data_IF_375521418488
#
_entry.id   IF_375521418488
#
_cell.length_a   1.000
_cell.length_b   1.000
_cell.length_c   1.000
_cell.angle_alpha   90.00
_cell.angle_beta   90.00
_cell.angle_gamma   90.00
#
_symmetry.space_group_name_H-M   'P 1'
#
loop_
_entity.id
_entity.type
_entity.pdbx_description
1 polymer ?
#
# COMPACT_ATOMS: atom_id res chain seq x y z
N UNK A 1 1.28 7.87 16.16
CA UNK A 1 0.51 8.74 15.10
C UNK A 1 -0.48 9.71 16.03
N UNK A 2 -0.20 11.64 15.55
CA UNK A 2 -1.28 12.23 16.52
C UNK A 2 -1.86 12.92 15.06
N UNK A 3 -3.45 12.32 14.67
CA UNK A 3 -4.14 12.78 13.84
C UNK A 3 -4.78 14.11 14.37
N UNK A 4 -4.58 15.65 13.56
CA UNK A 4 -4.93 16.57 13.64
C UNK A 4 -6.28 17.19 12.94
N UNK A 5 -7.17 17.39 13.08
CA UNK A 5 -8.11 18.23 11.93
C UNK A 5 -8.11 19.30 12.08
N UNK A 6 -7.38 20.14 11.01
CA UNK A 6 -7.17 21.54 10.58
C UNK A 6 -8.20 21.52 9.23
N UNK A 7 -8.78 20.74 8.79
CA UNK A 7 -9.36 20.99 7.63
C UNK A 7 -11.01 21.10 7.95
N UNK A 8 -12.07 21.66 7.22
CA UNK A 8 -13.35 20.88 6.77
C UNK A 8 -13.73 20.01 6.16
N UNK A 9 -14.92 19.55 6.15
CA UNK A 9 -15.39 18.22 5.34
C UNK A 9 -15.13 18.73 3.39
N UNK A 10 -14.75 19.71 3.25
CA UNK A 10 -14.80 20.16 2.17
C UNK A 10 -13.38 20.69 1.67
N UNK A 11 -12.29 19.95 2.80
CA UNK A 11 -10.66 19.81 2.21
C UNK A 11 -9.98 21.38 2.70
N UNK A 12 -11.22 22.28 2.79
CA UNK A 12 -10.61 23.59 3.31
C UNK A 12 -10.59 24.44 4.53
N UNK A 13 -9.21 25.12 4.87
CA UNK A 13 -9.17 25.33 6.11
C UNK A 13 -8.64 26.95 6.22
N UNK A 14 -8.48 27.35 7.80
CA UNK A 14 -7.57 28.68 7.19
C UNK A 14 -6.01 28.36 7.97
N UNK A 15 -5.53 29.38 7.19
CA UNK A 15 -3.79 29.56 8.05
C UNK A 15 -3.92 29.50 9.90
N UNK A 16 -5.31 29.91 10.04
CA UNK A 16 -4.78 30.49 11.46
C UNK A 16 -4.96 28.91 12.26
N UNK A 17 -6.35 28.27 11.46
CA UNK A 17 -6.27 26.17 12.04
C UNK A 17 -5.44 26.13 11.68
N UNK A 18 -4.82 26.31 11.28
CA UNK A 18 -3.50 24.94 10.68
C UNK A 18 -2.13 25.50 12.16
N UNK A 19 -2.43 26.82 12.22
CA UNK A 19 -1.43 27.34 12.79
C UNK A 19 -1.40 27.20 14.19
N UNK A 20 -2.94 26.90 14.77
CA UNK A 20 -3.00 26.68 16.38
C UNK A 20 -3.36 24.89 16.22
N UNK A 21 -3.50 24.00 14.98
CA UNK A 21 -3.14 22.51 15.07
C UNK A 21 -1.40 22.73 15.31
N UNK A 22 -0.44 22.88 14.74
CA UNK A 22 0.80 23.08 14.65
C UNK A 22 1.16 23.46 16.70
N UNK A 23 0.54 24.38 16.85
CA UNK A 23 1.08 24.77 18.15
C UNK A 23 0.70 23.68 19.20
N UNK A 24 -0.28 23.15 19.34
CA UNK A 24 -0.52 21.52 19.87
C UNK A 24 -0.22 20.78 19.78
N UNK A 25 0.75 20.57 18.29
CA UNK A 25 1.23 19.20 18.50
C UNK A 25 2.74 18.95 19.13
N UNK A 26 3.40 20.82 18.91
CA UNK A 26 4.06 21.19 19.57
C UNK A 26 4.48 21.14 21.22
N UNK A 27 3.29 21.70 21.82
CA UNK A 27 3.08 21.46 23.25
C UNK A 27 2.91 23.40 23.21
N UNK A 28 2.81 23.95 22.61
CA UNK A 28 2.85 25.31 22.27
C UNK A 28 1.52 25.77 23.40
N UNK A 29 1.59 26.84 23.94
CA UNK A 29 0.11 27.75 23.81
C UNK A 29 -0.95 27.70 22.40
N UNK A 30 -2.07 27.36 23.05
CA UNK A 30 -3.11 27.09 21.89
C UNK A 30 -4.47 27.63 22.12
N UNK A 31 -5.49 27.92 21.22
CA UNK A 31 -6.98 27.98 21.30
C UNK A 31 -7.45 26.84 22.41
N UNK A 32 -7.46 25.71 22.38
CA UNK A 32 -8.01 24.58 22.66
C UNK A 32 -7.54 24.86 24.39
N UNK A 33 -6.29 25.45 25.19
CA UNK A 33 -5.86 25.51 26.45
C UNK A 33 -5.24 24.38 27.10
N UNK A 34 -5.10 23.20 25.81
CA UNK A 34 -4.78 22.02 26.25
C UNK A 34 -3.40 21.50 25.09
N UNK A 35 -2.77 20.48 25.87
CA UNK A 35 -1.58 20.40 25.33
C UNK A 35 -1.44 18.60 24.40
N UNK A 36 -0.95 17.97 23.63
CA UNK A 36 -0.78 16.36 23.97
C UNK A 36 -0.12 16.06 25.16
N UNK A 37 -0.16 14.78 25.43
CA UNK A 37 0.53 14.24 26.63
C UNK A 37 2.51 14.38 25.89
N UNK A 38 2.54 13.91 25.12
CA UNK A 38 3.98 13.89 24.29
C UNK A 38 3.73 14.81 23.31
N UNK A 39 4.86 16.08 22.70
CA UNK A 39 4.79 16.83 21.32
C UNK A 39 5.47 15.70 20.55
N UNK A 40 4.70 16.19 19.02
CA UNK A 40 5.41 15.49 18.06
C UNK A 40 6.95 16.00 17.70
N UNK A 41 7.84 14.87 17.54
CA UNK A 41 8.84 15.13 16.79
C UNK A 41 9.22 15.39 15.53
N UNK A 42 7.90 15.29 14.58
CA UNK A 42 7.78 15.56 13.01
C UNK A 42 6.15 15.74 12.83
N UNK A 43 6.24 16.75 11.96
CA UNK A 43 4.82 17.51 11.71
C UNK A 43 4.58 17.17 9.89
N UNK A 44 3.50 16.89 10.07
CA UNK A 44 3.34 16.30 8.16
C UNK A 44 2.19 17.13 7.91
N UNK A 45 2.65 18.43 6.82
CA UNK A 45 1.38 19.17 6.23
C UNK A 45 1.40 19.23 4.85
N UNK A 46 0.45 17.79 4.67
CA UNK A 46 -0.27 18.02 3.03
C UNK A 46 -0.70 18.89 2.64
N UNK A 47 -0.80 19.78 2.62
CA UNK A 47 -1.90 21.11 2.50
C UNK A 47 -0.77 22.27 1.78
N UNK A 48 -1.39 23.55 1.24
CA UNK A 48 -1.07 24.25 1.06
C UNK A 48 -1.61 25.22 0.53
N UNK A 49 -1.57 26.45 -0.01
CA UNK A 49 -2.28 27.35 -1.19
C UNK A 49 -2.09 28.55 -0.41
N UNK A 50 -1.42 29.13 0.79
CA UNK A 50 -1.37 30.17 1.69
C UNK A 50 -0.44 31.19 0.56
N UNK A 51 -0.64 32.24 1.47
CA UNK A 51 0.50 33.81 0.89
C UNK A 51 1.67 33.33 2.30
N UNK A 52 2.57 34.26 1.97
CA UNK A 52 3.66 34.49 3.01
C UNK A 52 2.99 35.56 4.10
N UNK A 53 3.08 35.06 5.16
CA UNK A 53 2.51 35.63 6.14
C UNK A 53 3.94 35.55 7.60
N UNK A 54 4.27 37.32 7.99
CA UNK A 54 5.19 36.99 8.85
C UNK A 54 5.06 36.10 10.29
N UNK A 55 3.48 36.10 10.56
CA UNK A 55 3.44 35.80 11.82
C UNK A 55 3.58 34.05 11.95
N UNK A 56 2.99 33.39 10.49
CA UNK A 56 3.09 32.14 10.54
C UNK A 56 4.73 31.54 10.10
N UNK A 57 5.75 32.30 9.48
CA UNK A 57 7.32 32.29 9.75
C UNK A 57 7.51 32.51 11.22
N UNK A 58 6.94 33.56 11.82
CA UNK A 58 7.09 33.22 13.31
C UNK A 58 7.36 31.57 13.88
N UNK A 59 6.00 31.37 13.57
CA UNK A 59 5.68 30.39 14.24
C UNK A 59 5.99 28.85 14.21
N UNK A 60 7.15 28.73 12.43
CA UNK A 60 7.68 27.29 12.37
C UNK A 60 9.08 28.31 13.11
N UNK A 61 9.29 28.99 13.15
CA UNK A 61 10.65 29.05 14.01
C UNK A 61 10.57 28.95 15.49
N UNK A 62 9.23 29.08 16.14
CA UNK A 62 8.77 28.84 17.11
C UNK A 62 9.25 27.20 17.55
N UNK A 63 8.25 26.41 16.56
CA UNK A 63 8.34 24.99 16.28
C UNK A 63 9.84 24.34 16.29
N UNK A 64 10.32 24.66 15.47
CA UNK A 64 12.22 24.43 15.02
C UNK A 64 12.65 24.39 15.98
N UNK A 65 12.34 25.90 17.30
CA UNK A 65 13.79 25.84 18.30
C UNK A 65 12.49 24.73 19.58
N UNK A 66 11.43 24.47 19.31
CA UNK A 66 11.21 23.40 20.21
C UNK A 66 11.58 22.26 19.83
N UNK A 67 12.52 21.77 19.09
CA UNK A 67 13.20 20.68 18.45
C UNK A 67 12.47 19.84 17.36
N UNK A 68 11.21 20.20 16.99
CA UNK A 68 10.07 19.36 15.74
C UNK A 68 10.68 20.06 14.35
N UNK A 69 10.55 18.92 13.70
CA UNK A 69 10.15 19.32 12.24
C UNK A 69 9.64 18.32 11.48
N UNK A 70 9.05 19.83 10.65
CA UNK A 70 7.69 20.06 9.37
C UNK A 70 8.45 19.99 8.43
N UNK A 71 7.50 18.92 7.78
CA UNK A 71 7.25 18.77 6.23
C UNK A 71 6.23 18.98 5.35
N UNK A 72 5.87 19.88 4.21
CA UNK A 72 5.30 20.28 3.76
C UNK A 72 5.44 19.82 2.08
N UNK A 73 3.90 20.28 1.87
CA UNK A 73 3.78 19.79 0.05
C UNK A 73 4.19 21.10 -0.48
N UNK A 74 5.21 20.97 -1.52
CA UNK A 74 5.37 22.04 -2.66
C UNK A 74 4.22 22.97 -3.18
N UNK A 75 3.21 21.89 -3.54
CA UNK A 75 1.85 22.35 -4.39
C UNK A 75 2.06 21.58 -5.78
N UNK A 76 0.72 21.59 -6.47
CA UNK A 76 0.24 20.26 -7.80
C UNK A 76 0.30 21.79 -8.60
N UNK A 77 0.18 22.45 -8.85
CA UNK A 77 0.14 23.86 -9.80
C UNK A 77 0.88 23.77 -11.12
N UNK A 78 1.97 22.83 -11.02
CA UNK A 78 3.17 22.56 -12.03
C UNK A 78 4.05 24.32 -12.21
N UNK A 79 4.12 24.91 -10.86
CA UNK A 79 4.00 26.24 -11.26
C UNK A 79 5.84 26.52 -10.52
N UNK A 80 6.65 27.61 -10.66
CA UNK A 80 7.69 28.07 -9.64
C UNK A 80 7.32 29.10 -8.23
N UNK A 81 6.33 29.49 -8.67
CA UNK A 81 5.70 30.50 -7.36
C UNK A 81 6.00 29.55 -5.96
N UNK A 82 6.12 30.07 -4.85
CA UNK A 82 7.00 29.43 -3.71
C UNK A 82 4.97 29.30 -3.23
N UNK A 83 4.53 28.08 -2.84
CA UNK A 83 3.45 27.66 -2.07
C UNK A 83 3.26 27.43 -0.24
N UNK A 84 2.92 27.74 0.38
CA UNK A 84 3.20 27.85 1.88
C UNK A 84 1.85 27.31 2.26
N UNK A 85 2.70 26.37 3.17
CA UNK A 85 3.64 26.59 4.43
C UNK A 85 4.75 26.16 3.89
N UNK A 86 5.21 25.16 2.58
CA UNK A 86 6.26 24.35 2.48
C UNK A 86 7.36 25.65 2.09
N UNK A 87 7.43 27.08 1.55
CA UNK A 87 7.89 27.73 1.17
C UNK A 87 9.17 28.63 2.38
N UNK A 88 8.14 28.26 3.66
CA UNK A 88 8.61 28.82 5.33
C UNK A 88 9.94 28.47 5.47
N UNK A 89 10.85 29.47 5.81
CA UNK A 89 11.91 28.89 6.49
C UNK A 89 11.58 28.02 7.72
N UNK A 90 12.84 27.04 7.44
CA UNK A 90 12.32 26.13 9.01
C UNK A 90 11.31 24.86 8.44
N UNK A 91 10.63 24.90 7.20
CA UNK A 91 10.10 23.45 6.69
C UNK A 91 10.69 22.93 5.33
N UNK A 92 10.59 22.23 5.69
CA UNK A 92 11.11 20.84 4.50
C UNK A 92 10.59 20.93 3.30
N UNK A 93 10.27 21.74 2.28
CA UNK A 93 9.10 21.60 1.29
C UNK A 93 9.32 20.43 0.18
N UNK A 94 8.47 19.35 0.08
CA UNK A 94 8.65 18.29 -0.63
C UNK A 94 8.29 18.60 -2.28
N UNK A 95 8.58 18.42 -2.93
CA UNK A 95 8.36 17.73 -4.43
C UNK A 95 7.71 16.19 -4.72
N UNK A 96 7.59 16.01 -5.39
CA UNK A 96 6.62 14.88 -6.37
C UNK A 96 7.36 14.23 -7.31
N UNK A 97 7.79 12.99 -7.23
CA UNK A 97 8.14 12.32 -8.63
C UNK A 97 7.14 10.91 -9.08
N UNK A 98 7.09 10.71 -10.75
CA UNK A 98 6.56 9.67 -10.73
C UNK A 98 6.77 8.31 -10.77
N UNK A 99 6.60 7.12 -10.90
CA UNK A 99 7.23 5.78 -11.01
C UNK A 99 8.71 5.59 -11.56
N UNK A 100 8.61 6.53 -12.82
CA UNK A 100 10.18 6.47 -13.22
C UNK A 100 10.99 7.55 -12.86
N UNK A 101 10.58 7.79 -11.39
CA UNK A 101 11.44 8.60 -10.88
C UNK A 101 12.03 10.15 -11.83
N UNK A 102 10.73 10.88 -12.14
CA UNK A 102 10.85 12.13 -12.73
C UNK A 102 10.05 12.55 -12.23
N UNK A 103 10.04 14.31 -12.28
CA UNK A 103 8.97 14.97 -11.61
C UNK A 103 7.80 14.95 -12.34
N UNK A 104 6.78 14.38 -11.46
CA UNK A 104 5.30 14.65 -11.57
C UNK A 104 4.72 15.70 -12.18
N UNK A 105 4.02 15.54 -13.49
CA UNK A 105 3.54 16.77 -14.43
C UNK A 105 3.46 17.74 -13.38
N UNK A 106 2.54 17.49 -12.64
CA UNK A 106 1.60 18.67 -11.64
C UNK A 106 2.48 19.30 -10.56
N UNK A 107 3.75 18.65 -10.16
CA UNK A 107 4.59 19.08 -8.72
C UNK A 107 4.91 20.52 -9.20
N UNK A 108 5.10 21.23 -8.45
CA UNK A 108 5.62 22.51 -8.15
C UNK A 108 6.87 22.25 -8.15
N UNK A 109 7.53 23.39 -8.72
CA UNK A 109 9.45 23.23 -8.81
C UNK A 109 10.01 24.86 -8.20
N UNK A 110 10.93 25.06 -8.36
CA UNK A 110 11.39 26.36 -7.90
C UNK A 110 13.09 25.90 -6.55
N UNK A 111 12.87 27.42 -6.57
CA UNK A 111 14.53 27.50 -5.21
C UNK A 111 14.12 27.02 -3.76
N UNK A 112 12.68 27.04 -3.46
CA UNK A 112 12.20 26.46 -2.29
C UNK A 112 12.25 25.01 -1.91
N UNK A 113 12.13 24.20 -2.86
CA UNK A 113 12.23 22.48 -2.76
C UNK A 113 13.20 22.40 -2.66
N UNK A 114 13.42 22.04 -0.88
CA UNK A 114 14.25 20.92 -0.51
C UNK A 114 14.75 19.41 -0.93
N UNK A 115 13.75 18.55 -1.25
CA UNK A 115 13.71 16.96 -1.38
C UNK A 115 12.74 16.85 -2.04
N UNK A 116 12.57 15.66 -2.90
CA UNK A 116 11.89 15.08 -4.01
C UNK A 116 11.36 13.84 -3.23
N UNK A 117 10.14 13.56 -3.40
CA UNK A 117 9.33 11.89 -2.78
C UNK A 117 8.29 11.26 -3.80
N UNK A 118 8.04 9.69 -3.42
CA UNK A 118 7.60 9.54 -4.51
C UNK A 118 5.97 9.94 -4.54
N UNK A 119 5.23 10.98 -5.47
CA UNK A 119 3.89 11.76 -5.16
C UNK A 119 2.85 10.83 -6.64
N UNK A 120 3.39 9.99 -7.32
CA UNK A 120 2.66 9.33 -8.17
C UNK A 120 2.41 10.25 -9.82
N UNK A 121 1.60 9.55 -10.66
CA UNK A 121 1.15 10.47 -11.56
C UNK A 121 -0.12 9.71 -11.82
N UNK A 122 -1.86 9.64 -11.17
CA UNK A 122 -2.65 8.82 -11.55
C UNK A 122 -3.22 8.83 -12.84
N UNK A 123 -2.61 9.87 -13.98
CA UNK A 123 -3.16 10.35 -15.23
C UNK A 123 -2.68 9.68 -16.36
N UNK A 124 -1.17 8.97 -15.93
CA UNK A 124 -0.51 8.04 -16.96
C UNK A 124 0.11 6.36 -16.21
N UNK A 125 -0.45 5.43 -17.07
CA UNK A 125 0.57 4.45 -16.96
C UNK A 125 1.91 4.21 -17.49
N UNK A 126 2.80 4.00 -16.89
CA UNK A 126 4.03 4.49 -17.42
C UNK A 126 4.92 2.41 -17.37
N UNK A 127 4.84 1.78 -16.21
CA UNK A 127 5.17 0.50 -16.19
C UNK A 127 4.31 -0.49 -16.89
N UNK A 128 2.91 -0.30 -17.50
CA UNK A 128 2.30 -0.86 -18.47
C UNK A 128 1.37 -1.99 -17.35
N UNK A 129 0.89 -1.93 -16.27
CA UNK A 129 0.27 -3.32 -15.68
C UNK A 129 -1.17 -2.91 -15.69
N UNK A 130 -1.83 -1.42 -16.69
CA UNK A 130 -3.45 -1.62 -17.07
C UNK A 130 -4.04 -0.88 -15.00
N UNK A 131 -2.69 -0.23 -14.60
CA UNK A 131 -3.33 0.85 -13.61
C UNK A 131 -2.64 2.34 -13.44
N UNK A 132 -3.15 3.64 -13.42
CA UNK A 132 -2.63 4.72 -13.18
C UNK A 132 -1.49 4.44 -12.01
N UNK A 133 -0.49 5.36 -12.24
CA UNK A 133 0.65 5.12 -11.54
C UNK A 133 0.79 5.94 -10.53
N UNK A 134 -0.69 6.30 -9.56
CA UNK A 134 -0.64 7.00 -8.42
C UNK A 134 -0.16 6.36 -7.26
N UNK A 135 -0.13 6.96 -5.74
CA UNK A 135 0.19 5.81 -4.68
C UNK A 135 -0.68 5.41 -4.25
N UNK A 136 -0.41 4.10 -3.97
CA UNK A 136 -1.79 3.33 -3.09
C UNK A 136 -1.26 3.56 -1.45
N UNK A 137 -2.77 3.67 -1.34
CA UNK A 137 -2.62 3.91 0.09
C UNK A 137 -3.90 3.42 0.76
N UNK A 138 -4.59 3.49 1.80
CA UNK A 138 -5.77 3.51 2.68
C UNK A 138 -6.35 4.46 2.41
N UNK A 139 -8.00 5.00 2.17
CA UNK A 139 -8.77 5.57 2.09
C UNK A 139 -10.12 5.21 2.72
N UNK A 140 -10.65 6.75 2.90
CA UNK A 140 -12.38 6.32 3.20
C UNK A 140 -13.04 7.53 2.76
N UNK A 141 -14.15 7.13 1.83
CA UNK A 141 -15.18 8.03 1.52
C UNK A 141 -16.18 8.57 3.15
N UNK A 142 -17.41 9.50 3.39
CA UNK A 142 -17.96 9.57 3.67
C UNK A 142 -19.16 9.61 3.17
N UNK A 143 -20.35 8.84 3.71
CA UNK A 143 -21.74 8.54 3.16
C UNK A 143 -22.91 8.94 3.99
N UNK A 144 -24.06 9.07 3.64
CA UNK A 144 -25.39 9.04 4.56
C UNK A 144 -25.41 7.68 5.82
N UNK A 145 -24.90 6.54 5.11
CA UNK A 145 -24.53 5.35 5.59
C UNK A 145 -23.35 5.26 6.71
N UNK A 146 -22.67 6.16 6.20
CA UNK A 146 -21.10 6.28 7.45
C UNK A 146 -19.93 6.02 6.58
N UNK A 147 -18.43 5.69 7.36
CA UNK A 147 -17.65 6.08 6.53
C UNK A 147 -17.10 4.67 6.21
N UNK A 148 -16.97 4.45 4.88
CA UNK A 148 -16.59 3.46 4.16
C UNK A 148 -14.71 3.63 3.81
N UNK A 149 -14.38 2.48 4.07
CA UNK A 149 -12.65 2.65 4.27
C UNK A 149 -12.73 1.72 2.63
N UNK A 150 -11.57 2.19 1.99
CA UNK A 150 -11.37 1.74 0.61
C UNK A 150 -9.46 1.80 0.93
N UNK A 151 -9.34 1.11 -0.13
CA UNK A 151 -7.42 1.65 -1.05
C UNK A 151 -7.91 2.28 -2.31
N UNK A 152 -7.43 3.52 -2.31
CA UNK A 152 -7.36 3.80 -3.26
C UNK A 152 -6.01 4.89 -3.90
N UNK A 153 -5.83 4.62 -5.03
CA UNK A 153 -4.96 5.62 -5.70
C UNK A 153 -5.08 7.10 -5.57
N UNK A 154 -3.80 7.82 -5.67
CA UNK A 154 -3.56 9.49 -5.05
C UNK A 154 -2.45 9.74 -5.92
N UNK A 155 -2.44 11.39 -6.38
CA UNK A 155 -1.55 12.01 -6.45
C UNK A 155 -0.99 12.89 -6.24
N UNK A 156 -0.03 13.40 -5.65
CA UNK A 156 0.47 15.04 -5.31
C UNK A 156 1.10 14.85 -4.37
N UNK A 157 2.05 16.13 -4.22
CA UNK A 157 2.42 16.26 -3.82
C UNK A 157 2.21 16.34 -2.46
N UNK A 158 1.00 16.38 -1.84
CA UNK A 158 0.34 15.87 -0.69
C UNK A 158 0.74 14.08 -0.35
N UNK A 159 0.89 13.00 -1.34
CA UNK A 159 1.31 12.04 -0.97
C UNK A 159 2.67 12.03 -0.79
N UNK A 160 3.62 13.05 -1.53
CA UNK A 160 5.24 12.84 -1.46
C UNK A 160 5.67 12.92 -0.27
N UNK A 161 5.03 14.06 0.39
CA UNK A 161 5.50 14.70 1.89
C UNK A 161 5.58 13.85 3.22
N UNK A 162 3.91 12.04 2.93
CA UNK A 162 4.69 11.24 4.21
C UNK A 162 5.27 10.45 4.09
N UNK A 163 5.97 10.29 2.88
CA UNK A 163 6.84 9.40 2.42
C UNK A 163 8.36 9.96 3.35
N UNK A 164 8.58 11.41 3.18
CA UNK A 164 9.53 12.08 3.60
C UNK A 164 9.59 12.11 5.45
N UNK A 165 8.27 12.33 5.56
CA UNK A 165 7.92 12.04 7.01
C UNK A 165 8.03 11.09 7.79
N UNK A 166 7.69 10.20 6.67
CA UNK A 166 8.04 8.16 7.18
C UNK A 166 9.22 8.51 7.35
N UNK A 167 10.11 8.70 6.85
CA UNK A 167 12.04 8.77 6.56
C UNK A 167 11.96 8.97 8.01
N UNK A 168 11.99 9.83 8.07
CA UNK A 168 12.51 11.15 9.16
C UNK A 168 11.67 10.52 10.59
N UNK A 169 10.95 10.14 10.32
CA UNK A 169 10.27 9.51 11.81
C UNK A 169 11.14 8.23 12.33
N UNK A 170 11.56 7.19 10.67
CA UNK A 170 13.11 5.97 11.36
C UNK A 170 13.96 6.67 11.63
N UNK A 171 14.44 7.55 10.70
CA UNK A 171 15.85 8.21 11.39
C UNK A 171 15.30 8.56 12.79
N UNK A 172 14.45 9.27 13.44
CA UNK A 172 14.44 9.32 15.10
C UNK A 172 14.10 8.29 15.48
N UNK A 173 13.94 7.06 14.95
CA UNK A 173 13.46 5.67 16.04
C UNK A 173 15.02 5.43 16.35
N UNK A 174 15.54 5.29 15.32
CA UNK A 174 17.07 4.68 15.61
C UNK A 174 18.15 6.08 16.29
N UNK A 175 18.31 7.35 16.16
CA UNK A 175 18.47 8.72 16.34
C UNK A 175 18.04 9.73 17.44
N UNK A 176 17.13 9.21 18.48
CA UNK A 176 16.06 10.25 19.29
C UNK A 176 16.49 11.36 19.05
N UNK A 177 17.72 11.66 19.59
CA UNK A 177 18.51 13.01 19.92
C UNK A 177 18.80 13.95 18.42
N UNK A 178 18.61 13.35 17.16
CA UNK A 178 18.57 13.96 15.82
C UNK A 178 17.49 15.34 16.18
N UNK A 179 18.57 16.55 15.93
CA UNK A 179 17.82 17.69 16.27
C UNK A 179 17.20 18.08 14.45
N UNK A 180 16.18 19.21 14.25
CA UNK A 180 15.93 19.78 12.98
C UNK A 180 17.24 20.35 12.34
N UNK A 181 18.08 20.93 13.25
CA UNK A 181 19.33 21.26 12.16
C UNK A 181 20.44 19.92 11.71
N UNK A 182 20.43 19.14 12.48
CA UNK A 182 21.26 18.12 12.07
C UNK A 182 20.30 17.14 10.87
N UNK A 183 19.33 16.68 10.98
CA UNK A 183 18.28 16.72 9.90
C UNK A 183 18.78 17.43 8.44
N UNK A 184 18.69 19.19 8.24
CA UNK A 184 19.25 20.04 7.36
C UNK A 184 20.39 19.38 6.96
N UNK A 185 21.64 19.58 8.05
CA UNK A 185 23.03 19.21 7.77
C UNK A 185 22.96 17.63 6.40
N UNK A 186 22.31 16.73 7.45
CA UNK A 186 22.59 15.58 6.73
C UNK A 186 21.85 16.05 4.64
N UNK A 187 20.74 16.41 4.59
CA UNK A 187 19.75 16.72 3.81
C UNK A 187 20.93 17.22 2.48
N UNK A 188 21.66 19.03 2.81
CA UNK A 188 22.20 19.04 2.16
C UNK A 188 23.77 19.13 1.98
N UNK A 189 24.06 17.86 2.50
CA UNK A 189 25.05 16.91 2.20
C UNK A 189 24.64 15.85 1.01
N UNK A 190 23.56 15.46 0.77
CA UNK A 190 22.95 14.29 -0.04
C UNK A 190 22.92 13.04 0.55
N UNK A 191 23.40 13.06 1.86
CA UNK A 191 23.16 11.94 2.65
C UNK A 191 21.93 10.93 3.08
N UNK A 192 20.71 11.94 2.56
CA UNK A 192 19.20 11.35 2.74
C UNK A 192 19.01 11.18 1.48
N UNK A 193 19.53 11.40 0.52
CA UNK A 193 19.01 11.00 -0.88
C UNK A 193 19.27 10.32 -2.32
N UNK A 194 19.06 10.40 -2.84
CA UNK A 194 19.52 9.92 -4.59
C UNK A 194 19.76 10.78 -5.03
N UNK A 195 20.76 11.44 -5.57
CA UNK A 195 20.60 12.49 -6.62
C UNK A 195 20.47 12.88 -8.15
N UNK A 196 19.00 13.66 -8.51
CA UNK A 196 18.61 13.48 -9.61
C UNK A 196 18.56 14.52 -10.46
N UNK A 197 18.41 14.45 -11.67
CA UNK A 197 18.98 15.95 -12.32
C UNK A 197 20.06 15.74 -12.67
N UNK A 198 20.64 17.55 -12.30
CA UNK A 198 21.93 18.02 -12.48
C UNK A 198 22.63 17.80 -10.80
N UNK A 199 23.72 17.43 -11.24
CA UNK A 199 24.26 17.26 -9.75
C UNK A 199 24.14 17.86 -8.45
N UNK A 200 24.16 17.98 -7.60
CA UNK A 200 23.40 18.51 -6.63
C UNK A 200 21.93 19.39 -6.18
N UNK A 201 21.97 20.32 -5.46
CA UNK A 201 20.54 21.06 -5.39
C UNK A 201 20.23 21.27 -6.84
N UNK A 202 18.78 20.82 -7.01
CA UNK A 202 18.11 22.11 -8.07
C UNK A 202 16.39 22.04 -7.91
N UNK A 203 15.77 22.98 -8.55
CA UNK A 203 15.00 23.60 -8.50
C UNK A 203 13.87 22.87 -8.66
N UNK A 204 14.02 20.90 -9.10
CA UNK A 204 13.15 20.33 -9.28
C UNK A 204 12.63 19.03 -8.41
N UNK A 205 14.03 18.70 -8.23
CA UNK A 205 14.32 17.66 -6.75
C UNK A 205 15.03 18.35 -5.49
N UNK A 206 15.49 19.27 -5.60
CA UNK A 206 15.89 20.00 -4.42
C UNK A 206 17.01 19.26 -4.22
N UNK A 207 17.00 18.54 -3.27
CA UNK A 207 18.93 17.88 -2.40
C UNK A 207 18.61 16.11 -3.42
N UNK A 208 17.64 15.88 -3.87
CA UNK A 208 17.06 14.68 -4.60
C UNK A 208 16.32 13.66 -3.94
N UNK A 209 16.00 12.44 -4.29
CA UNK A 209 14.82 11.26 -4.27
C UNK A 209 15.63 11.02 -2.79
N UNK A 210 14.28 10.98 -2.13
CA UNK A 210 14.32 10.43 -0.49
C UNK A 210 14.91 9.19 -0.37
N UNK A 211 16.06 8.52 0.27
CA UNK A 211 15.84 7.22 0.58
C UNK A 211 16.19 6.43 1.30
N UNK A 212 15.32 6.03 2.12
CA UNK A 212 14.98 5.30 3.89
C UNK A 212 16.48 4.46 4.35
N UNK A 213 16.68 3.49 3.53
CA UNK A 213 18.50 3.04 3.62
C UNK A 213 19.46 4.22 3.84
N UNK A 214 19.83 5.08 2.78
CA UNK A 214 20.71 5.93 3.05
C UNK A 214 20.51 7.10 4.68
N UNK A 215 19.18 7.15 4.41
CA UNK A 215 19.04 8.31 5.69
C UNK A 215 18.66 7.61 7.06
N UNK A 216 18.68 6.27 7.02
CA UNK A 216 18.29 5.88 8.36
C UNK A 216 20.29 5.23 8.59
N UNK A 217 20.92 4.85 7.41
CA UNK A 217 22.82 4.40 7.86
C UNK A 217 23.18 5.93 8.33
N UNK A 218 22.74 7.30 7.78
CA UNK A 218 23.39 8.28 7.97
C UNK A 218 22.94 9.16 9.51
N UNK A 219 21.65 8.51 10.01
CA UNK A 219 21.23 8.48 11.24
C UNK A 219 21.91 8.35 12.47
N UNK A 220 22.30 6.64 12.09
CA UNK A 220 22.71 5.71 13.24
C UNK A 220 24.00 6.28 13.40
N UNK A 221 25.47 6.35 11.71
CA UNK A 221 26.23 7.84 12.19
C UNK A 221 26.53 8.30 12.59
N UNK A 222 25.77 9.66 12.56
CA UNK A 222 25.16 10.80 13.17
C UNK A 222 25.27 10.70 14.86
N UNK A 223 24.99 9.10 15.80
CA UNK A 223 25.20 8.81 17.24
C UNK A 223 26.06 9.12 18.00
N UNK A 224 27.36 9.19 16.65
CA UNK A 224 28.93 8.99 17.24
C UNK A 224 29.14 7.68 17.38
N UNK A 225 27.92 6.43 17.73
CA UNK A 225 28.40 5.02 17.77
C UNK A 225 29.10 5.10 16.14
N UNK A 226 30.20 4.42 15.65
CA UNK A 226 30.06 3.77 14.53
C UNK A 226 29.16 3.14 14.19
N UNK A 227 28.37 3.06 12.81
CA UNK A 227 27.93 1.83 12.25
C UNK A 227 28.00 0.75 13.01
N UNK A 228 26.90 0.13 13.22
CA UNK A 228 27.17 -1.40 13.94
C UNK A 228 28.51 -2.58 13.27
N UNK A 229 29.83 -1.79 13.04
CA UNK A 229 31.05 -2.26 12.39
C UNK A 229 30.44 -3.56 13.33
N UNK A 230 30.22 -4.04 14.12
CA UNK A 230 30.11 -5.63 14.22
C UNK A 230 28.99 -5.88 12.97
N UNK A 231 29.97 -7.70 12.26
CA UNK A 231 29.44 -8.45 11.51
C UNK A 231 27.83 -8.78 11.53
N UNK A 232 27.37 -8.70 10.88
CA UNK A 232 25.60 -8.84 10.64
C UNK A 232 25.17 -9.72 9.35
N UNK A 233 24.84 -10.93 9.74
CA UNK A 233 24.05 -11.72 8.86
C UNK A 233 22.51 -11.05 8.32
N UNK A 234 22.65 -10.44 7.25
CA UNK A 234 20.94 -9.95 6.57
C UNK A 234 20.65 -11.09 4.74
N UNK A 235 19.37 -11.03 5.21
CA UNK A 235 19.38 -11.63 3.71
C UNK A 235 18.33 -11.05 2.77
N UNK A 236 18.41 -11.26 1.29
CA UNK A 236 17.66 -10.24 0.54
C UNK A 236 16.23 -10.23 0.30
N UNK A 237 15.79 -11.20 1.58
CA UNK A 237 14.32 -11.46 1.52
C UNK A 237 13.98 -11.74 3.03
N UNK A 238 12.57 -11.41 3.67
CA UNK A 238 12.22 -11.99 4.97
C UNK A 238 11.48 -13.23 4.48
N UNK A 239 10.69 -13.22 2.94
CA UNK A 239 9.53 -14.17 2.84
C UNK A 239 9.66 -14.17 1.41
N UNK A 240 9.94 -15.66 0.97
CA UNK A 240 9.91 -16.00 -0.22
C UNK A 240 8.51 -17.12 -0.25
N UNK A 241 7.61 -16.62 -1.86
CA UNK A 241 6.67 -16.64 -1.97
C UNK A 241 6.38 -17.77 -3.16
N UNK A 242 6.56 -18.70 -3.19
CA UNK A 242 6.45 -19.71 -4.05
C UNK A 242 5.29 -19.64 -4.93
N UNK A 243 4.02 -19.32 -4.14
CA UNK A 243 2.44 -19.52 -4.69
C UNK A 243 2.04 -20.91 -5.20
N UNK A 244 1.13 -21.19 -6.24
CA UNK A 244 0.94 -22.26 -6.86
C UNK A 244 1.94 -23.10 -7.72
N UNK A 245 3.02 -22.35 -8.67
CA UNK A 245 3.38 -22.73 -9.64
C UNK A 245 4.98 -22.66 -9.72
N UNK A 246 5.48 -21.71 -9.23
CA UNK A 246 7.12 -21.46 -8.82
C UNK A 246 7.71 -22.67 -8.17
N UNK A 247 9.22 -23.34 -8.86
CA UNK A 247 9.49 -24.07 -8.17
C UNK A 247 11.05 -24.06 -7.28
N UNK A 248 11.63 -22.81 -7.61
CA UNK A 248 12.83 -22.14 -7.27
C UNK A 248 12.55 -20.83 -7.14
N UNK A 249 13.41 -20.13 -5.94
CA UNK A 249 13.27 -18.74 -5.70
C UNK A 249 15.39 -18.30 -5.11
N UNK A 250 15.45 -17.35 -5.61
CA UNK A 250 16.75 -17.32 -5.28
C UNK A 250 16.72 -16.00 -3.97
N UNK A 251 18.05 -16.53 -3.13
CA UNK A 251 18.44 -15.76 -2.00
C UNK A 251 19.32 -15.11 -1.44
N UNK A 252 19.82 -14.38 -1.63
CA UNK A 252 21.34 -14.19 -0.93
C UNK A 252 21.62 -13.47 0.56
N UNK A 253 22.70 -14.04 0.71
CA UNK A 253 23.00 -13.97 2.49
C UNK A 253 24.30 -12.93 2.44
N UNK A 254 24.08 -11.76 2.99
CA UNK A 254 25.32 -11.22 2.94
C UNK A 254 25.78 -10.61 4.67
N UNK A 255 26.95 -10.06 4.59
CA UNK A 255 27.06 -9.17 5.87
C UNK A 255 27.43 -8.19 5.45
N UNK A 256 26.13 -7.75 6.38
CA UNK A 256 26.16 -5.75 6.21
C UNK A 256 27.05 -5.04 7.46
N UNK A 257 27.95 -5.76 7.98
CA UNK A 257 29.19 -4.81 8.79
C UNK A 257 30.42 -5.64 8.21
N UNK A 258 31.14 -4.71 9.21
CA UNK A 258 32.63 -5.01 8.96
C UNK A 258 33.09 -5.97 10.12
N UNK A 259 34.11 -6.90 9.51
CA UNK A 259 34.43 -7.73 10.03
C UNK A 259 34.09 -9.29 9.34
N UNK A 260 34.55 -10.25 10.45
CA UNK A 260 34.83 -11.97 9.74
C UNK A 260 33.20 -12.28 10.13
N UNK A 261 32.36 -13.05 9.26
CA UNK A 261 31.14 -13.74 9.55
C UNK A 261 31.12 -14.44 8.75
N UNK A 262 30.91 -16.06 9.57
CA UNK A 262 30.77 -17.55 8.92
C UNK A 262 29.36 -17.50 9.23
N UNK A 263 29.05 -18.22 8.37
CA UNK A 263 27.51 -19.21 8.22
C UNK A 263 27.48 -20.41 8.86
N UNK A 264 27.02 -20.54 9.90
CA UNK A 264 27.21 -21.71 10.19
C UNK A 264 26.10 -23.04 10.27
N UNK A 265 25.12 -22.53 9.84
CA UNK A 265 23.98 -23.37 9.50
C UNK A 265 22.63 -22.85 8.73
N UNK A 266 21.97 -23.18 7.57
CA UNK A 266 21.12 -22.84 6.90
C UNK A 266 19.87 -24.02 6.70
N UNK A 267 19.08 -24.15 7.21
CA UNK A 267 18.43 -25.35 7.80
C UNK A 267 16.73 -24.59 7.19
N UNK A 268 16.09 -25.45 6.45
CA UNK A 268 14.37 -25.63 6.70
C UNK A 268 13.91 -26.12 7.41
N UNK A 269 12.64 -25.83 8.20
CA UNK A 269 12.32 -26.20 9.06
C UNK A 269 10.96 -27.34 8.54
N UNK A 270 11.06 -27.22 7.32
CA UNK A 270 10.38 -28.49 6.81
C UNK A 270 11.16 -29.19 5.45
N UNK A 271 10.56 -30.69 5.38
CA UNK A 271 11.54 -31.31 4.39
C UNK A 271 10.85 -31.50 2.71
N UNK A 272 9.77 -30.64 2.63
CA UNK A 272 9.29 -30.12 0.90
C UNK A 272 10.63 -28.72 0.80
N UNK A 273 11.05 -28.05 1.71
CA UNK A 273 11.69 -27.19 1.51
C UNK A 273 13.31 -27.86 1.04
N UNK A 274 14.08 -27.21 0.08
CA UNK A 274 15.52 -27.05 -0.25
C UNK A 274 16.45 -26.15 -0.50
N UNK A 275 17.34 -26.05 -0.07
CA UNK A 275 17.86 -25.34 -0.03
C UNK A 275 19.53 -25.49 -0.76
N UNK A 276 19.64 -24.92 -1.83
CA UNK A 276 21.37 -25.21 -2.25
C UNK A 276 22.59 -24.27 -2.76
N UNK A 277 23.64 -24.30 -2.24
CA UNK A 277 24.39 -22.97 -2.52
C UNK A 277 24.25 -22.52 -4.04
N UNK A 278 24.46 -21.78 -4.35
CA UNK A 278 24.72 -21.43 -5.84
C UNK A 278 25.99 -20.49 -6.38
N UNK A 279 26.23 -19.78 -5.58
CA UNK A 279 27.30 -18.52 -5.80
C UNK A 279 27.79 -18.12 -4.35
N UNK A 280 28.44 -18.84 -3.73
CA UNK A 280 28.80 -18.55 -2.22
C UNK A 280 30.41 -18.09 -2.16
N UNK A 281 30.54 -17.35 -1.34
CA UNK A 281 32.14 -17.51 -0.23
C UNK A 281 32.79 -18.54 0.03
N UNK A 282 33.85 -18.63 0.64
CA UNK A 282 34.47 -19.22 1.66
C UNK A 282 33.75 -18.93 3.03
N UNK A 283 32.94 -18.00 3.65
CA UNK A 283 32.42 -18.23 4.59
C UNK A 283 30.99 -18.33 4.40
N UNK A 284 30.74 -18.90 3.05
CA UNK A 284 28.91 -19.40 3.05
C UNK A 284 28.23 -18.16 2.89
N UNK A 285 28.51 -17.35 2.75
CA UNK A 285 27.87 -15.95 2.19
C UNK A 285 27.49 -15.77 0.80
N UNK A 286 26.48 -14.99 0.14
CA UNK A 286 26.32 -15.49 -1.14
C UNK A 286 24.92 -15.63 -1.51
N UNK A 287 24.58 -16.19 -2.67
CA UNK A 287 23.68 -16.76 -3.42
C UNK A 287 23.12 -18.15 -3.17
N UNK A 288 21.99 -18.49 -2.66
CA UNK A 288 21.34 -19.54 -2.57
C UNK A 288 20.37 -19.62 -3.82
N UNK A 289 20.34 -20.80 -3.90
CA UNK A 289 18.99 -21.20 -4.31
C UNK A 289 18.24 -21.97 -3.91
N UNK A 290 16.65 -21.68 -3.41
CA UNK A 290 16.15 -22.24 -2.36
C UNK A 290 14.68 -23.03 -3.67
N UNK A 291 14.45 -24.04 -3.36
CA UNK A 291 13.14 -24.91 -4.43
C UNK A 291 12.54 -25.55 -3.42
N UNK A 292 11.42 -25.77 -3.62
CA UNK A 292 10.04 -26.43 -2.98
C UNK A 292 9.99 -27.74 -3.72
N UNK A 293 9.30 -28.75 -3.00
CA UNK A 293 8.59 -30.54 -3.63
C UNK A 293 7.48 -29.92 -3.10
N UNK A 294 6.70 -30.41 -3.76
CA UNK A 294 5.03 -30.29 -3.33
C UNK A 294 4.53 -31.60 -3.90
N UNK A 295 5.25 -32.65 -4.25
CA UNK A 295 4.72 -34.06 -4.19
C UNK A 295 4.42 -34.63 -2.46
N UNK A 296 3.49 -35.24 -2.71
CA UNK A 296 2.88 -35.98 -1.46
C UNK A 296 2.76 -34.64 -0.68
N UNK A 297 2.33 -33.63 -0.89
CA UNK A 297 1.17 -32.54 -0.03
C UNK A 297 -0.10 -32.88 -0.08
N UNK A 298 -1.15 -32.67 0.68
CA UNK A 298 -2.33 -32.80 0.16
C UNK A 298 -2.39 -30.71 -0.55
N UNK A 299 -3.47 -30.76 -1.04
CA UNK A 299 -4.08 -29.60 -1.31
C UNK A 299 -4.13 -28.29 -0.42
N UNK A 300 -3.72 -27.72 -0.17
CA UNK A 300 -4.07 -26.32 0.75
C UNK A 300 -2.29 -25.51 0.34
N UNK A 301 -2.38 -24.42 1.59
CA UNK A 301 -1.26 -23.72 1.98
C UNK A 301 -0.59 -23.78 2.82
N UNK A 302 1.23 -24.06 2.65
CA UNK A 302 1.98 -24.39 3.69
C UNK A 302 2.95 -23.11 3.70
N UNK A 303 3.39 -23.35 5.12
CA UNK A 303 4.34 -22.25 5.94
C UNK A 303 5.69 -23.06 6.32
N UNK A 304 6.78 -22.68 5.65
CA UNK A 304 8.15 -23.26 6.69
C UNK A 304 8.90 -21.85 7.07
N UNK A 305 9.92 -22.37 7.58
CA UNK A 305 10.92 -21.19 8.47
C UNK A 305 12.44 -21.59 7.47
N UNK A 306 13.17 -20.87 6.57
CA UNK A 306 14.29 -21.27 6.69
C UNK A 306 15.23 -20.36 7.61
N UNK A 307 15.60 -20.87 8.52
CA UNK A 307 16.58 -20.53 9.61
C UNK A 307 17.95 -20.26 9.21
N UNK A 308 18.77 -18.95 9.08
CA UNK A 308 20.26 -19.00 8.44
C UNK A 308 20.44 -18.39 10.13
N UNK A 309 21.61 -19.45 10.82
CA UNK A 309 22.62 -19.01 11.71
C UNK A 309 24.17 -18.49 11.36
N UNK A 310 24.49 -17.72 12.22
CA UNK A 310 26.03 -17.30 11.83
C UNK A 310 26.45 -17.38 12.93
N UNK A 311 28.05 -17.17 12.85
CA UNK A 311 28.60 -17.17 14.23
C UNK A 311 28.50 -15.47 15.07
N UNK A 312 27.65 -14.63 14.98
CA UNK A 312 27.24 -13.74 15.44
C UNK A 312 25.55 -13.23 15.40
N UNK A 313 24.94 -13.10 14.38
CA UNK A 313 23.41 -13.50 15.10
C UNK A 313 22.65 -14.71 13.91
N UNK A 314 21.39 -14.98 14.29
CA UNK A 314 20.40 -15.59 13.38
C UNK A 314 19.37 -14.84 12.86
N UNK A 315 18.69 -15.25 11.54
CA UNK A 315 17.95 -14.59 11.15
C UNK A 315 16.63 -15.99 10.36
N UNK A 316 15.56 -15.79 10.27
CA UNK A 316 14.48 -16.33 9.57
C UNK A 316 13.97 -15.86 8.31
N UNK A 317 13.69 -16.23 7.17
CA UNK A 317 13.23 -16.35 6.33
C UNK A 317 11.98 -17.16 5.92
N UNK A 318 10.57 -16.71 5.71
CA UNK A 318 9.66 -17.47 5.66
C UNK A 318 9.40 -17.80 4.58
N UNK A 319 9.00 -19.23 4.31
CA UNK A 319 8.71 -19.91 3.22
C UNK A 319 7.09 -20.08 3.14
N UNK A 320 6.62 -19.49 2.06
CA UNK A 320 5.29 -19.74 1.73
C UNK A 320 4.86 -21.02 0.03
N UNK A 321 4.09 -21.61 0.33
CA UNK A 321 3.44 -22.89 -0.78
C UNK A 321 2.46 -22.66 -0.66
N UNK A 322 1.56 -22.42 -1.94
CA UNK A 322 0.36 -23.37 -2.36
C UNK A 322 0.60 -25.12 -3.02
N UNK A 323 -0.43 -25.27 -2.55
CA UNK A 323 -0.68 -26.86 -3.29
C UNK A 323 -2.00 -26.87 -3.76
N UNK A 324 -1.81 -26.92 -5.17
CA UNK A 324 -3.84 -26.66 -5.72
C UNK A 324 -3.96 -27.91 -5.61
N UNK A 325 -5.36 -28.32 -5.51
CA UNK A 325 -5.78 -29.31 -5.29
C UNK A 325 -5.94 -30.15 -6.84
N UNK A 326 -6.18 -31.56 -6.59
CA UNK A 326 -6.13 -32.49 -8.00
C UNK A 326 -7.21 -31.87 -8.33
N UNK A 327 -8.69 -31.39 -8.14
CA UNK A 327 -9.55 -30.86 -8.76
C UNK A 327 -9.96 -29.54 -9.11
N UNK A 328 -8.73 -29.53 -10.38
CA UNK A 328 -9.06 -28.45 -11.14
C UNK A 328 -8.15 -26.81 -10.41
N UNK A 329 -7.21 -26.31 -11.10
CA UNK A 329 -6.51 -24.77 -10.75
C UNK A 329 -7.34 -24.09 -10.61
N UNK A 330 -8.66 -23.97 -10.74
CA UNK A 330 -9.82 -23.01 -10.76
C UNK A 330 -10.72 -23.20 -9.28
N UNK A 331 -10.84 -23.87 -8.57
CA UNK A 331 -11.52 -24.06 -7.33
C UNK A 331 -11.24 -22.65 -6.42
N UNK A 332 -12.33 -22.16 -6.19
CA UNK A 332 -11.87 -21.14 -5.58
C UNK A 332 -12.46 -20.99 -4.40
N UNK A 333 -13.32 -22.61 -3.53
CA UNK A 333 -13.67 -22.64 -2.42
C UNK A 333 -14.98 -22.60 -2.64
N UNK A 334 -15.71 -21.24 -1.55
CA UNK A 334 -17.23 -21.16 -2.02
C UNK A 334 -17.53 -20.10 -2.43
N UNK A 335 -18.68 -20.30 -3.81
CA UNK A 335 -18.77 -19.21 -4.63
C UNK A 335 -20.33 -18.75 -3.75
N UNK A 336 -19.89 -17.21 -3.65
CA UNK A 336 -21.73 -16.85 -3.27
C UNK A 336 -22.30 -16.03 -4.95
N UNK A 337 -23.32 -16.52 -5.31
CA UNK A 337 -24.06 -16.01 -6.07
C UNK A 337 -25.18 -15.08 -5.74
N UNK A 338 -25.31 -13.85 -5.99
CA UNK A 338 -26.13 -13.18 -5.41
C UNK A 338 -26.73 -12.29 -6.59
N UNK A 339 -28.37 -12.66 -6.54
CA UNK A 339 -29.13 -11.75 -7.49
C UNK A 339 -29.81 -10.53 -7.14
N UNK A 340 -29.46 -9.42 -7.68
CA UNK A 340 -29.59 -8.20 -7.57
C UNK A 340 -30.78 -7.86 -8.40
N UNK A 341 -31.98 -6.49 -7.91
CA UNK A 341 -32.88 -5.66 -8.54
C UNK A 341 -32.16 -4.94 -8.37
N UNK A 342 -32.00 -3.98 -10.18
CA UNK A 342 -30.89 -3.17 -10.32
C UNK A 342 -31.56 -1.95 -10.28
N UNK A 343 -33.08 -1.74 -9.92
CA UNK A 343 -33.64 -0.53 -9.40
C UNK A 343 -33.54 -0.45 -8.17
N UNK A 344 -33.13 -0.89 -6.86
CA UNK A 344 -32.74 -0.78 -5.44
C UNK A 344 -31.49 -1.00 -4.91
N UNK A 345 -30.35 -1.97 -5.89
CA UNK A 345 -29.33 -2.25 -5.47
C UNK A 345 -28.63 -2.99 -4.43
N UNK A 346 -29.81 -3.54 -3.83
CA UNK A 346 -29.65 -4.74 -2.66
C UNK A 346 -29.79 -5.98 -3.80
N UNK A 347 -29.33 -7.00 -2.57
CA UNK A 347 -29.34 -8.43 -2.87
C UNK A 347 -30.49 -9.05 -3.05
N UNK A 348 -31.40 -9.24 -3.59
CA UNK A 348 -32.95 -10.36 -3.47
C UNK A 348 -32.60 -11.47 -2.92
N UNK A 349 -32.08 -11.87 -3.49
CA UNK A 349 -31.52 -13.84 -2.78
C UNK A 349 -29.39 -13.86 -3.29
N UNK A 350 -29.19 -15.03 -2.40
CA UNK A 350 -28.22 -15.28 -2.39
C UNK A 350 -28.16 -16.83 -1.95
N UNK A 351 -26.96 -17.75 -2.85
CA UNK A 351 -26.82 -18.88 -3.01
C UNK A 351 -25.34 -19.22 -2.56
N UNK A 352 -24.82 -19.76 -1.42
CA UNK A 352 -23.40 -20.31 -1.63
C UNK A 352 -23.57 -21.66 -2.30
N UNK A 353 -22.51 -21.47 -3.38
CA UNK A 353 -21.98 -22.40 -4.29
C UNK A 353 -20.82 -23.15 -4.12
N UNK A 354 -20.22 -24.43 -4.20
CA UNK A 354 -19.32 -25.34 -4.18
C UNK A 354 -19.34 -25.55 -5.47
N UNK A 355 -17.54 -25.86 -5.64
CA UNK A 355 -16.93 -26.38 -6.73
C UNK A 355 -17.63 -27.99 -7.07
N UNK A 356 -17.96 -28.24 -8.27
CA UNK A 356 -17.75 -29.67 -8.72
C UNK A 356 -17.41 -29.63 -10.28
N UNK A 357 -16.51 -30.33 -10.19
CA UNK A 357 -15.66 -30.50 -11.88
C UNK A 357 -15.71 -29.48 -12.15
N UNK A 358 -14.96 -28.22 -11.45
CA UNK A 358 -14.55 -26.91 -11.89
C UNK A 358 -15.31 -26.00 -12.35
N UNK A 359 -16.85 -26.48 -12.00
CA UNK A 359 -18.28 -25.77 -11.79
C UNK A 359 -18.90 -25.27 -11.10
N UNK A 360 -19.77 -24.08 -10.82
CA UNK A 360 -20.03 -23.90 -9.03
C UNK A 360 -21.83 -23.62 -9.39
N UNK A 361 -22.47 -25.03 -9.97
CA UNK A 361 -23.82 -25.03 -9.86
C UNK A 361 -24.31 -24.23 -8.78
N UNK A 362 -25.20 -23.36 -9.20
CA UNK A 362 -26.49 -22.92 -8.24
C UNK A 362 -27.97 -22.43 -8.94
N UNK A 363 -28.78 -22.55 -7.98
CA UNK A 363 -29.79 -22.31 -8.18
C UNK A 363 -30.96 -21.39 -7.00
N UNK A 364 -31.59 -20.47 -7.81
CA UNK A 364 -32.20 -19.49 -7.26
C UNK A 364 -33.89 -19.70 -7.32
N UNK A 365 -34.47 -20.05 -6.04
CA UNK A 365 -36.26 -20.51 -5.97
C UNK A 365 -36.78 -19.36 -5.91
N UNK A 366 -37.99 -19.51 -6.43
CA UNK A 366 -39.41 -18.47 -5.87
C UNK A 366 -39.04 -17.03 -6.14
N UNK A 367 -38.26 -16.47 -7.65
CA UNK A 367 -37.61 -15.48 -7.76
C UNK A 367 -38.99 -14.93 -8.70
N UNK A 368 -39.66 -13.68 -8.35
CA UNK A 368 -40.58 -13.25 -9.11
C UNK A 368 -40.20 -12.48 -10.33
N UNK A 369 -41.39 -12.52 -11.35
CA UNK A 369 -40.63 -11.96 -12.61
C UNK A 369 -40.20 -10.72 -12.90
N UNK A 370 -39.45 -10.45 -13.78
CA UNK A 370 -38.93 -9.28 -13.19
C UNK A 370 -37.50 -8.96 -14.64
N UNK A 371 -36.40 -8.19 -14.19
CA UNK A 371 -35.35 -7.70 -14.68
C UNK A 371 -33.62 -7.52 -13.32
N UNK A 372 -32.95 -8.78 -13.72
CA UNK A 372 -32.34 -9.16 -12.21
C UNK A 372 -30.74 -8.81 -12.59
N UNK A 373 -29.82 -8.29 -11.98
CA UNK A 373 -28.62 -8.91 -12.40
C UNK A 373 -28.14 -9.83 -11.49
N UNK A 374 -27.05 -10.79 -12.06
CA UNK A 374 -26.42 -11.81 -10.82
C UNK A 374 -25.08 -11.57 -11.38
N UNK A 375 -24.37 -11.48 -9.84
CA UNK A 375 -22.83 -11.32 -9.64
C UNK A 375 -22.35 -12.34 -8.85
N UNK A 376 -21.59 -13.31 -8.69
CA UNK A 376 -20.64 -14.23 -7.82
C UNK A 376 -19.11 -13.86 -7.57
N UNK A 377 -18.90 -14.22 -6.82
CA UNK A 377 -17.83 -13.45 -5.99
C UNK A 377 -17.21 -14.90 -4.81
N UNK A 378 -16.08 -15.05 -4.62
CA UNK A 378 -15.42 -15.63 -2.97
C UNK A 378 -15.15 -14.25 -2.14
N UNK A 379 -15.57 -14.79 -0.81
CA UNK A 379 -14.93 -14.20 0.56
C UNK A 379 -13.93 -14.99 1.28
N UNK A 380 -12.62 -14.74 0.67
CA UNK A 380 -11.29 -15.55 1.06
C UNK A 380 -11.18 -15.28 2.22
N UNK A 381 -11.16 -14.14 2.44
CA UNK A 381 -10.65 -13.18 3.97
C UNK A 381 -11.83 -13.21 4.79
N UNK A 382 -12.92 -13.62 4.69
CA UNK A 382 -13.96 -14.12 5.39
C UNK A 382 -14.33 -12.44 6.25
N UNK A 383 -14.20 -11.36 5.74
CA UNK A 383 -15.05 -9.89 5.98
C UNK A 383 -16.12 -9.38 5.38
N UNK A 384 -16.62 -10.49 4.90
CA UNK A 384 -18.34 -10.67 4.18
C UNK A 384 -18.77 -9.64 3.25
N UNK A 385 -17.53 -9.38 2.47
CA UNK A 385 -17.68 -9.08 1.02
C UNK A 385 -17.35 -9.96 0.54
N UNK A 386 -17.47 -9.82 -1.23
CA UNK A 386 -16.77 -10.43 -2.26
C UNK A 386 -16.61 -10.04 -3.30
N UNK A 387 -15.93 -10.56 -4.53
CA UNK A 387 -15.22 -10.16 -5.23
C UNK A 387 -14.39 -8.67 -5.12
N UNK A 388 -13.26 -8.52 -3.70
CA UNK A 388 -12.29 -7.83 -3.57
C UNK A 388 -11.09 -8.35 -4.11
N UNK A 389 -9.60 -7.79 -3.55
CA UNK A 389 -8.61 -7.91 -4.67
C UNK A 389 -8.04 -9.02 -4.07
N UNK A 390 -8.27 -10.04 -4.76
CA UNK A 390 -7.51 -11.72 -4.52
C UNK A 390 -7.94 -12.47 -4.15
N UNK A 391 -9.81 -12.08 -5.19
CA UNK A 391 -11.09 -13.04 -5.11
C UNK A 391 -11.24 -13.27 -6.13
N UNK A 392 -11.87 -14.02 -6.32
CA UNK A 392 -12.64 -15.27 -7.25
C UNK A 392 -14.11 -13.69 -7.63
N UNK A 393 -14.23 -13.32 -8.80
CA UNK A 393 -15.61 -12.68 -9.01
C UNK A 393 -15.79 -12.94 -10.76
N UNK A 394 -17.24 -12.98 -10.75
CA UNK A 394 -17.92 -12.69 -11.97
C UNK A 394 -19.81 -12.53 -11.88
N UNK A 395 -20.14 -11.92 -13.07
CA UNK A 395 -21.10 -11.51 -13.31
C UNK A 395 -21.62 -12.05 -14.93
N UNK A 396 -23.17 -12.04 -14.79
CA UNK A 396 -23.41 -12.59 -16.32
C UNK A 396 -23.54 -11.64 -17.28
N UNK A 397 -22.75 -12.27 -18.26
CA UNK A 397 -21.78 -11.96 -19.66
C UNK A 397 -20.59 -11.43 -19.22
N UNK A 398 -20.52 -10.03 -18.44
CA UNK A 398 -18.98 -9.78 -18.19
C UNK A 398 -19.13 -8.96 -16.62
N UNK A 399 -18.07 -8.69 -16.20
CA UNK A 399 -18.30 -8.16 -14.79
C UNK A 399 -18.24 -6.39 -15.30
N UNK A 400 -17.89 -5.90 -16.07
CA UNK A 400 -17.39 -4.71 -16.89
C UNK A 400 -19.08 -4.15 -16.99
N UNK A 401 -20.11 -5.06 -17.86
CA UNK A 401 -20.78 -4.58 -18.18
C UNK A 401 -22.07 -5.71 -17.55
N UNK A 402 -22.50 -5.88 -16.73
CA UNK A 402 -23.67 -6.68 -16.17
C UNK A 402 -25.04 -6.81 -17.21
N UNK A 403 -25.10 -7.57 -17.66
CA UNK A 403 -26.78 -7.62 -18.40
C UNK A 403 -27.62 -8.02 -17.44
N UNK A 404 -28.69 -7.42 -17.85
CA UNK A 404 -30.29 -7.67 -17.10
C UNK A 404 -30.74 -8.92 -17.85
N UNK A 405 -31.00 -9.94 -16.72
CA UNK A 405 -31.71 -11.12 -17.04
C UNK A 405 -32.93 -10.74 -16.80
N UNK A 406 -33.99 -11.09 -18.07
CA UNK A 406 -35.16 -11.18 -18.12
C UNK A 406 -35.93 -12.40 -17.78
N UNK A 407 -36.52 -12.34 -16.76
CA UNK A 407 -37.51 -13.38 -16.19
C UNK A 407 -38.45 -13.46 -16.41
N UNK A 408 -39.43 -14.14 -17.48
CA UNK A 408 -40.57 -14.25 -17.18
C UNK A 408 -40.94 -15.97 -17.03
N UNK A 409 -40.17 -16.51 -17.14
CA UNK A 409 -40.25 -18.17 -17.10
C UNK A 409 -38.83 -18.54 -16.46
N UNK A 410 -38.78 -20.46 -15.93
CA UNK A 410 -37.81 -20.57 -15.36
C UNK A 410 -36.57 -20.29 -16.35
N UNK A 411 -35.40 -20.54 -15.91
CA UNK A 411 -34.08 -20.57 -16.37
C UNK A 411 -33.12 -21.51 -15.88
N UNK A 412 -32.57 -22.01 -17.20
CA UNK A 412 -31.10 -22.69 -16.82
C UNK A 412 -30.22 -22.64 -17.64
N UNK A 413 -30.28 -21.76 -18.23
CA UNK A 413 -29.22 -21.44 -19.58
C UNK A 413 -28.07 -20.18 -18.60
N UNK A 414 -28.14 -19.98 -17.59
CA UNK A 414 -27.23 -18.72 -17.31
C UNK A 414 -26.05 -19.15 -16.76
N UNK A 415 -24.15 -19.47 -17.38
CA UNK A 415 -23.55 -20.01 -17.28
C UNK A 415 -22.56 -18.34 -18.01
N UNK A 416 -21.50 -18.47 -16.55
CA UNK A 416 -20.96 -17.36 -16.83
C UNK A 416 -19.28 -17.66 -16.02
N UNK A 417 -18.42 -16.96 -16.45
CA UNK A 417 -17.10 -17.17 -16.13
C UNK A 417 -16.51 -16.63 -14.76
N UNK A 418 -16.07 -17.06 -13.60
CA UNK A 418 -15.73 -16.28 -12.68
C UNK A 418 -13.88 -16.60 -12.75
N UNK A 419 -13.94 -15.66 -12.07
CA UNK A 419 -11.86 -15.14 -12.57
C UNK A 419 -11.30 -14.37 -11.24
N UNK A 420 -10.28 -14.75 -10.93
CA UNK A 420 -9.67 -14.06 -10.07
C UNK A 420 -9.53 -12.41 -10.33
N UNK A 421 -9.68 -11.36 -9.66
CA UNK A 421 -9.44 -10.46 -9.71
C UNK A 421 -8.24 -10.47 -9.54
N UNK A 422 -7.17 -10.19 -10.27
CA UNK A 422 -5.89 -9.37 -9.94
C UNK A 422 -5.88 -7.85 -10.03
N UNK A 423 -6.68 -7.51 -9.78
CA UNK A 423 -7.10 -5.98 -10.12
C UNK A 423 -6.97 -4.54 -8.82
N UNK A 424 -6.16 -4.10 -8.61
CA UNK A 424 -6.48 -3.09 -7.98
C UNK A 424 -6.90 -1.86 -8.41
N UNK A 425 -8.06 -1.32 -7.30
CA UNK A 425 -9.17 -0.45 -8.45
C UNK A 425 -7.86 0.91 -8.79
N UNK A 426 -8.77 1.29 -9.93
CA UNK A 426 -8.28 2.51 -10.31
C UNK A 426 -9.50 3.51 -10.23
N UNK A 427 -9.39 4.64 -9.75
CA UNK A 427 -10.27 5.75 -10.40
C UNK A 427 -9.84 7.02 -9.40
N UNK A 428 -10.06 8.04 -10.83
CA UNK A 428 -9.80 9.28 -11.03
C UNK A 428 -11.47 9.56 -11.35
N UNK A 429 -12.06 10.74 -10.40
CA UNK A 429 -13.68 11.22 -10.29
C UNK A 429 -14.72 10.86 -10.34
N UNK A 430 -14.76 8.96 -10.13
CA UNK A 430 -15.50 8.56 -9.72
C UNK A 430 -15.38 8.52 -8.12
N UNK A 431 -15.89 8.35 -7.37
CA UNK A 431 -15.90 7.50 -6.06
C UNK A 431 -16.24 6.13 -6.67
N UNK A 432 -15.11 5.22 -6.81
CA UNK A 432 -15.52 3.67 -7.09
C UNK A 432 -15.82 3.12 -5.87
N UNK A 433 -17.31 2.50 -6.06
CA UNK A 433 -17.60 1.83 -5.09
C UNK A 433 -17.50 0.41 -5.27
N UNK A 434 -16.09 0.48 -5.43
CA UNK A 434 -16.08 -1.25 -5.16
C UNK A 434 -16.54 -1.29 -3.54
N UNK A 435 -17.76 -0.97 -3.26
CA UNK A 435 -18.03 -1.72 -1.86
C UNK A 435 -18.41 -3.67 -2.27
N UNK A 436 -17.21 -4.11 -1.79
CA UNK A 436 -17.88 -5.28 -1.80
C UNK A 436 -19.31 -5.56 -1.38
N UNK A 437 -20.17 -6.56 -2.05
CA UNK A 437 -21.37 -6.79 -2.17
C UNK A 437 -22.05 -7.57 -1.19
N UNK A 438 -22.32 -7.12 -0.03
CA UNK A 438 -22.83 -8.06 1.04
C UNK A 438 -24.24 -8.77 1.20
N UNK A 439 -23.99 -9.90 1.52
CA UNK A 439 -25.11 -10.64 1.58
C UNK A 439 -26.21 -10.49 2.86
N UNK A 440 -27.45 -10.15 2.47
CA UNK A 440 -28.06 -10.09 3.58
C UNK A 440 -29.35 -11.16 3.07
N UNK A 441 -29.56 -11.52 4.08
CA UNK A 441 -30.81 -13.06 4.49
C UNK A 441 -31.90 -12.78 3.69
N UNK A 442 -32.53 -14.01 2.94
CA UNK A 442 -33.49 -13.91 2.16
C UNK A 442 -35.05 -13.35 2.61
N UNK A 443 -35.92 -13.37 1.61
CA UNK A 443 -37.13 -12.19 1.95
C UNK A 443 -38.25 -14.05 1.04
N UNK A 444 -38.88 -14.67 1.78
CA UNK A 444 -39.89 -15.33 1.15
C UNK A 444 -40.65 -14.87 0.27
N UNK A 445 -40.58 -15.42 -0.72
CA UNK A 445 -41.84 -14.71 -2.06
C UNK A 445 -42.41 -15.93 -2.97
N UNK A 446 -42.94 -15.65 -3.67
CA UNK A 446 -43.59 -17.23 -4.75
C UNK A 446 -42.82 -16.61 -5.90
N UNK A 447 -41.97 -17.18 -6.56
CA UNK A 447 -41.20 -16.91 -7.71
C UNK A 447 -40.98 -17.96 -8.29
N UNK A 448 -40.02 -18.02 -9.47
CA UNK A 448 -39.78 -19.07 -10.67
C UNK A 448 -38.15 -19.43 -10.35
N UNK A 449 -37.98 -20.60 -10.49
CA UNK A 449 -36.26 -20.96 -10.50
C UNK A 449 -35.72 -19.89 -11.57
N UNK A 450 -34.25 -20.11 -10.91
CA UNK A 450 -33.33 -19.55 -11.86
C UNK A 450 -31.93 -20.58 -11.31
N UNK A 451 -31.31 -21.74 -12.49
CA UNK A 451 -30.45 -21.79 -12.48
C UNK A 451 -29.20 -22.16 -13.30
N UNK A 452 -27.54 -22.05 -12.90
CA UNK A 452 -27.33 -22.16 -13.75
C UNK A 452 -25.60 -22.88 -13.49
N UNK A 453 -24.77 -22.89 -14.05
CA UNK A 453 -23.62 -23.47 -14.03
C UNK A 453 -22.04 -22.89 -14.19
N UNK A 454 -21.12 -22.22 -13.60
CA UNK A 454 -20.07 -21.88 -13.70
C UNK A 454 -18.96 -22.56 -15.19
N UNK A 455 -18.32 -21.85 -16.12
CA UNK A 455 -17.17 -22.53 -16.41
C UNK A 455 -15.91 -21.76 -16.31
N UNK A 456 -14.91 -22.39 -15.84
CA UNK A 456 -13.48 -21.96 -15.53
C UNK A 456 -13.78 -21.17 -17.75
N UNK A 457 -12.46 -20.04 -17.16
CA UNK A 457 -12.08 -19.67 -18.58
C UNK A 457 -10.90 -20.99 -18.88
N UNK A 458 -11.06 -21.40 -20.02
CA UNK A 458 -9.61 -21.96 -20.10
C UNK A 458 -8.41 -21.15 -20.76
N UNK A 459 -6.97 -21.76 -20.77
CA UNK A 459 -5.66 -21.47 -21.27
C UNK A 459 -5.58 -20.23 -22.01
#
# INVERSE_FOLDING_TARGET
MMPLRALGTDGSGTSYDVGQAVRFAVGLPNDSGTVPERPADIINLSLGGGAFSPAAQALYDEVRAAGVTVVAAAGNEASTAPSYPAAYANVISVSAVDVQRRLSSYSNRGATIDIAAPGGDSTVDLNGDGYPDGVLSTGGSVSAAGIEFAYTFLSGTSMATPHVAGVLALMKSVNPDLTPADIDALLQRGDLTDDLGPPGRDDSFGYGLINAGRAVAAALAATGQPPADDPRLTASAVTLNFGSSTQSLDLVLSNTGEGELVLLELAPSEPWVRVTPAQTDEDGLGLYRVSVDRNGLQPGIYAADLRAQSSVNSLNVRVLLTVPGEENSSDVGVLYVLLFDPAVREPLAQVAARGVGGAYPFTFREIPAGEYEIVAGSDADNDLFICDAGEACGAWLTLDQPILIQLETDRDDIDFPVEYLVSLPVLEGAAATTSGIQPEKPRAGRGRAISGRQLPQGD
#
